data_IF_903765298809
#
_entry.id   IF_903765298809
#
_cell.length_a   1.000
_cell.length_b   1.000
_cell.length_c   1.000
_cell.angle_alpha   90.00
_cell.angle_beta   90.00
_cell.angle_gamma   90.00
#
_symmetry.space_group_name_H-M   'P 1'
#
loop_
_entity.id
_entity.type
_entity.pdbx_description
1 polymer ?
#
# COMPACT_ATOMS: atom_id res chain seq x y z
N UNK A 1 -19.94 8.46 -11.46
CA UNK A 1 -20.53 7.13 -10.65
C UNK A 1 -20.21 6.48 -9.58
N UNK A 2 -18.24 6.01 -9.70
CA UNK A 2 -17.32 4.83 -8.76
C UNK A 2 -17.27 5.96 -8.09
N UNK A 3 -17.01 7.21 -8.20
CA UNK A 3 -16.42 8.04 -6.56
C UNK A 3 -17.81 7.92 -5.64
N UNK A 4 -19.14 8.31 -6.12
CA UNK A 4 -20.03 8.28 -5.31
C UNK A 4 -20.09 6.83 -4.97
N UNK A 5 -20.09 6.14 -5.06
CA UNK A 5 -20.03 4.41 -4.67
C UNK A 5 -18.76 4.08 -3.96
N UNK A 6 -17.34 4.77 -3.98
CA UNK A 6 -16.08 4.53 -2.97
C UNK A 6 -16.47 5.49 -1.88
N UNK A 7 -17.57 6.58 -1.94
CA UNK A 7 -17.23 6.98 -0.27
C UNK A 7 -18.34 6.25 0.52
N UNK A 8 -19.36 5.73 0.36
CA UNK A 8 -19.81 4.47 1.62
C UNK A 8 -19.05 3.46 1.61
N UNK A 9 -18.58 2.93 0.37
CA UNK A 9 -17.26 1.97 0.56
C UNK A 9 -16.29 1.82 1.62
N UNK A 10 -15.54 3.55 1.35
CA UNK A 10 -14.45 3.75 2.31
C UNK A 10 -14.48 4.32 3.37
N UNK A 11 -15.84 4.14 3.54
CA UNK A 11 -16.07 4.66 5.35
C UNK A 11 -16.29 3.37 5.99
N UNK A 12 -17.08 2.16 5.42
CA UNK A 12 -16.98 0.85 5.97
C UNK A 12 -15.74 -0.04 5.80
N UNK A 13 -14.58 0.73 5.53
CA UNK A 13 -13.12 -0.17 4.82
C UNK A 13 -12.66 1.02 6.24
N UNK A 14 -12.71 2.47 6.25
CA UNK A 14 -12.33 3.07 7.24
C UNK A 14 -12.46 2.65 8.63
N UNK A 15 -13.46 2.28 9.04
CA UNK A 15 -14.16 1.34 10.23
C UNK A 15 -13.45 0.19 10.76
N UNK A 16 -13.29 -0.01 10.00
CA UNK A 16 -12.27 -1.71 10.46
C UNK A 16 -10.94 -1.14 10.32
N UNK A 17 -10.72 -0.16 9.91
CA UNK A 17 -9.15 0.35 9.99
C UNK A 17 -8.71 0.33 11.10
N UNK A 18 -9.81 1.86 11.33
CA UNK A 18 -9.55 2.01 12.79
C UNK A 18 -9.66 1.27 14.12
N UNK A 19 -10.41 0.19 13.64
CA UNK A 19 -10.23 -1.26 15.00
C UNK A 19 -8.68 -2.08 14.97
N UNK A 20 -8.13 -2.44 13.80
CA UNK A 20 -6.93 -2.84 13.37
C UNK A 20 -5.94 -2.18 13.49
N UNK A 21 -6.41 -0.92 13.59
CA UNK A 21 -5.09 0.06 13.18
C UNK A 21 -3.38 -0.49 14.71
N UNK A 22 -4.05 -0.76 15.43
CA UNK A 22 -2.96 -1.25 16.24
C UNK A 22 -2.30 -2.19 16.38
N UNK A 23 -2.69 -2.73 15.68
CA UNK A 23 -1.95 -4.57 15.54
C UNK A 23 -1.42 -4.41 14.04
N UNK A 24 -1.98 -3.40 12.88
CA UNK A 24 -1.35 -2.91 11.34
C UNK A 24 0.01 -2.15 12.11
N UNK A 25 -0.13 -1.45 13.20
CA UNK A 25 1.29 -0.79 13.47
C UNK A 25 2.56 -1.62 14.05
N UNK A 26 1.84 -2.48 15.14
CA UNK A 26 2.95 -3.42 15.33
C UNK A 26 3.44 -4.33 14.97
N UNK A 27 2.38 -4.67 13.62
CA UNK A 27 2.92 -5.36 12.27
C UNK A 27 3.80 -4.54 11.36
N UNK A 28 3.43 -3.37 11.20
CA UNK A 28 4.57 -2.49 10.37
C UNK A 28 5.49 -2.52 11.47
N UNK A 29 6.14 -2.32 12.60
CA UNK A 29 7.13 -2.20 13.36
C UNK A 29 7.59 -3.11 13.17
N UNK A 30 7.29 -4.47 13.16
CA UNK A 30 8.00 -5.78 13.45
C UNK A 30 8.48 -6.06 12.47
N UNK A 31 7.68 -5.51 10.79
CA UNK A 31 8.20 -5.65 9.52
C UNK A 31 9.45 -5.09 9.39
N UNK A 32 9.10 -3.55 9.86
CA UNK A 32 10.71 -2.32 9.26
C UNK A 32 11.87 -3.38 10.62
N UNK A 33 11.60 -3.39 11.89
CA UNK A 33 12.35 -4.35 12.74
C UNK A 33 13.13 -5.00 12.12
N UNK A 34 12.36 -6.19 11.81
CA UNK A 34 13.10 -7.40 10.98
C UNK A 34 13.94 -7.47 9.56
N UNK A 35 13.29 -6.60 9.21
CA UNK A 35 13.98 -5.97 7.36
C UNK A 35 15.15 -5.30 8.09
N UNK A 36 14.99 -4.10 8.62
CA UNK A 36 16.19 -3.21 9.07
C UNK A 36 17.32 -4.30 10.07
N UNK A 37 17.15 -5.76 10.66
CA UNK A 37 18.45 -6.02 11.12
C UNK A 37 18.97 -6.74 10.05
N UNK A 38 18.15 -7.59 8.74
CA UNK A 38 18.35 -8.20 7.88
C UNK A 38 19.29 -7.45 7.00
N UNK A 39 18.64 -6.20 6.56
CA UNK A 39 19.49 -4.97 5.62
C UNK A 39 21.00 -4.85 6.93
N UNK A 40 21.13 -4.98 7.73
CA UNK A 40 22.17 -4.50 8.40
C UNK A 40 22.94 -5.47 8.43
N UNK A 41 22.56 -6.94 8.49
CA UNK A 41 23.80 -8.04 8.23
C UNK A 41 24.36 -8.50 7.17
N UNK A 42 23.19 -8.14 5.86
CA UNK A 42 23.54 -7.95 4.99
C UNK A 42 24.49 -6.89 4.65
N UNK A 43 24.42 -5.95 4.84
CA UNK A 43 25.28 -4.20 4.57
C UNK A 43 26.39 -4.92 5.06
N UNK A 44 26.93 -5.72 6.43
CA UNK A 44 28.33 -5.97 6.20
C UNK A 44 28.89 -6.75 5.29
N UNK A 45 28.13 -7.68 4.77
CA UNK A 45 28.82 -8.10 3.67
C UNK A 45 28.86 -7.18 2.02
N UNK A 46 27.47 -6.74 2.12
CA UNK A 46 27.58 -6.11 0.91
C UNK A 46 26.66 -4.61 0.74
N UNK A 47 27.23 -3.84 0.95
CA UNK A 47 26.89 -2.39 1.70
C UNK A 47 25.80 -1.72 0.87
N UNK A 48 25.72 -2.24 -0.51
CA UNK A 48 24.67 -1.98 -1.74
C UNK A 48 23.51 -2.74 -1.68
N UNK A 49 23.45 -4.06 -1.71
CA UNK A 49 22.61 -4.59 -1.21
C UNK A 49 21.69 -4.05 0.14
N UNK A 50 22.45 -3.91 0.98
CA UNK A 50 21.33 -3.55 1.98
C UNK A 50 21.03 -2.24 1.81
N UNK A 51 20.97 -1.06 1.11
CA UNK A 51 20.34 0.09 0.55
C UNK A 51 19.25 -0.24 -0.01
N UNK A 52 19.74 -1.56 -1.00
CA UNK A 52 18.44 -1.86 -2.12
C UNK A 52 17.30 -2.86 -1.31
N UNK A 53 17.36 -3.28 -0.30
CA UNK A 53 16.84 -4.01 0.58
C UNK A 53 15.83 -3.31 1.66
N UNK A 54 16.36 -2.19 2.34
CA UNK A 54 16.05 -1.02 3.41
C UNK A 54 14.74 -0.07 2.14
N UNK A 55 15.41 0.22 0.82
CA UNK A 55 14.19 0.98 -0.12
C UNK A 55 13.33 0.04 -0.11
N UNK A 56 14.05 -1.35 -0.40
CA UNK A 56 12.31 -1.99 -0.56
C UNK A 56 11.16 -2.19 0.39
N UNK A 57 11.96 -2.43 1.61
CA UNK A 57 11.41 -3.01 2.81
C UNK A 57 10.09 -0.95 3.17
N UNK A 58 10.73 -0.06 3.08
CA UNK A 58 10.32 0.84 3.41
C UNK A 58 9.09 1.15 2.33
N UNK A 59 9.46 0.70 1.13
CA UNK A 59 8.36 1.11 -0.24
C UNK A 59 7.48 0.12 0.26
N UNK A 60 7.19 -1.04 0.75
CA UNK A 60 6.55 -1.89 0.71
C UNK A 60 5.55 -1.54 2.05
N UNK A 61 6.10 -1.03 2.77
CA UNK A 61 5.50 -0.51 4.11
C UNK A 61 4.17 0.27 3.75
N UNK A 62 4.14 0.99 2.77
CA UNK A 62 2.88 1.84 1.88
C UNK A 62 2.20 1.39 1.36
N UNK A 63 2.11 0.19 0.77
CA UNK A 63 1.52 -0.64 0.18
C UNK A 63 0.46 -1.82 1.35
N UNK A 64 1.20 -2.33 2.24
CA UNK A 64 0.81 -3.30 2.97
C UNK A 64 -0.47 -3.14 3.99
N UNK A 65 -0.74 -1.44 3.82
CA UNK A 65 -1.97 -1.04 4.29
C UNK A 65 -2.64 -0.79 3.04
N UNK A 66 -2.62 -0.55 2.03
CA UNK A 66 -3.13 -0.33 1.28
C UNK A 66 -3.88 -1.99 0.92
N UNK A 67 -3.64 -2.90 0.91
CA UNK A 67 -3.69 -4.24 0.54
C UNK A 67 -4.43 -5.16 1.81
N UNK A 68 -4.31 -4.86 2.93
CA UNK A 68 -5.49 -4.93 4.14
C UNK A 68 -6.84 -4.41 4.00
N UNK A 69 -6.39 -2.57 3.03
CA UNK A 69 -7.68 -2.01 3.32
C UNK A 69 -8.42 -2.78 2.25
N UNK A 70 -8.16 -3.15 0.98
CA UNK A 70 -8.61 -3.86 -0.33
C UNK A 70 -9.30 -4.92 0.16
N UNK A 71 -9.01 -5.54 1.14
CA UNK A 71 -9.29 -6.93 1.75
C UNK A 71 -10.31 -6.39 2.57
N UNK A 72 -10.38 -5.31 3.37
CA UNK A 72 -11.50 -4.62 3.95
C UNK A 72 -12.54 -4.66 3.24
N UNK A 73 -12.60 -4.04 1.94
CA UNK A 73 -13.27 -3.94 0.90
C UNK A 73 -13.94 -4.90 0.54
N UNK A 74 -13.50 -5.84 0.13
CA UNK A 74 -13.85 -7.06 -0.23
C UNK A 74 -14.83 -7.42 0.54
N UNK A 75 -14.46 -7.96 2.20
CA UNK A 75 -15.20 -8.39 3.14
C UNK A 75 -16.72 -7.69 3.18
N UNK A 76 -16.86 -6.29 2.56
CA UNK A 76 -17.73 -5.52 2.64
C UNK A 76 -18.96 -5.95 2.02
N UNK A 77 -18.20 -6.45 0.72
CA UNK A 77 -18.77 -7.21 -0.33
C UNK A 77 -18.92 -8.84 -0.16
N UNK A 78 -18.83 -8.96 0.86
CA UNK A 78 -19.06 -10.72 0.95
C UNK A 78 -18.17 -11.70 0.52
N UNK A 79 -16.70 -10.77 -0.29
CA UNK A 79 -16.13 -11.77 -0.99
C UNK A 79 -15.00 -12.20 -0.12
N UNK A 80 -14.73 -13.12 0.18
CA UNK A 80 -13.73 -13.51 0.54
C UNK A 80 -12.11 -14.11 0.24
N UNK A 81 -10.93 -13.52 0.68
CA UNK A 81 -9.33 -13.90 -0.22
C UNK A 81 -9.59 -14.75 -0.20
N UNK A 82 -8.78 -15.63 -1.20
CA UNK A 82 -8.69 -17.22 -1.19
C UNK A 82 -7.03 -17.34 -0.02
N UNK A 83 -6.32 -16.37 -0.10
CA UNK A 83 -5.06 -16.56 0.49
C UNK A 83 -5.20 -15.83 1.67
N UNK A 84 -4.14 -16.34 2.61
CA UNK A 84 -4.20 -16.00 3.96
C UNK A 84 -2.77 -14.42 4.17
N UNK A 85 -2.71 -13.45 5.21
CA UNK A 85 -2.42 -12.49 5.11
C UNK A 85 -0.51 -12.42 5.03
N UNK A 86 0.23 -14.00 5.17
CA UNK A 86 1.58 -14.48 5.28
C UNK A 86 1.67 -14.16 3.56
N UNK A 87 0.99 -14.44 3.08
CA UNK A 87 1.11 -14.52 1.20
C UNK A 87 1.16 -13.11 0.81
N UNK A 88 0.59 -12.10 1.62
CA UNK A 88 1.01 -10.51 0.46
C UNK A 88 2.48 -9.88 1.11
N UNK A 89 3.03 -10.54 1.78
CA UNK A 89 4.06 -9.57 2.15
C UNK A 89 5.01 -9.55 0.27
N UNK A 90 4.89 -10.76 -0.11
CA UNK A 90 5.69 -10.37 -1.26
C UNK A 90 5.29 -10.12 -2.15
N UNK A 91 3.72 -9.86 -2.31
CA UNK A 91 3.34 -8.63 -3.36
C UNK A 91 3.41 -7.15 -2.74
N UNK A 92 3.38 -7.49 -1.48
CA UNK A 92 3.80 -5.55 -1.21
C UNK A 92 5.05 -5.10 -1.16
N UNK A 93 5.98 -6.12 -0.93
CA UNK A 93 7.63 -5.85 -1.36
C UNK A 93 7.29 -5.83 -3.74
N UNK A 94 6.81 -6.41 -3.91
CA UNK A 94 6.88 -6.12 -5.53
C UNK A 94 6.42 -4.67 -5.98
N UNK A 95 5.09 -4.89 -5.52
CA UNK A 95 4.43 -3.41 -5.98
C UNK A 95 5.15 -2.10 -5.03
N UNK A 96 5.57 -2.27 -4.05
CA UNK A 96 6.05 -1.11 -2.98
C UNK A 96 7.61 -1.10 -4.19
N UNK A 97 8.04 -1.88 -4.43
CA UNK A 97 9.40 -1.73 -5.08
C UNK A 97 9.56 -1.50 -6.39
N UNK A 98 7.94 -1.43 -7.22
CA UNK A 98 7.81 -1.00 -8.59
C UNK A 98 7.30 0.63 -8.68
N UNK A 99 6.53 0.81 -7.32
CA UNK A 99 6.01 1.96 -6.87
C UNK A 99 7.58 3.07 -6.82
N UNK A 100 8.67 2.69 -5.25
CA UNK A 100 9.30 3.63 -5.24
C UNK A 100 10.19 3.32 -6.29
N UNK A 101 10.69 2.53 -7.34
CA UNK A 101 11.68 3.00 -8.37
C UNK A 101 10.99 3.64 -9.56
N UNK A 102 9.26 3.73 -9.55
CA UNK A 102 8.98 4.48 -10.60
C UNK A 102 9.14 6.04 -10.05
N UNK A 103 9.15 6.34 -8.89
CA UNK A 103 9.17 7.46 -7.89
C UNK A 103 10.36 8.10 -8.23
N UNK A 104 11.75 7.09 -8.06
CA UNK A 104 12.86 7.50 -7.91
C UNK A 104 13.30 7.71 -9.60
N UNK A 105 12.94 7.13 -10.46
CA UNK A 105 13.14 7.38 -11.42
C UNK A 105 12.78 8.53 -12.15
N UNK A 106 11.56 9.07 -11.38
CA UNK A 106 11.14 10.63 -11.45
C UNK A 106 11.69 11.53 -10.76
N UNK A 107 12.09 11.20 -9.39
CA UNK A 107 12.67 12.47 -8.54
C UNK A 107 13.77 12.42 -8.55
N UNK A 108 14.47 11.30 -8.66
CA UNK A 108 15.93 11.40 -8.88
C UNK A 108 16.74 12.73 -9.48
N UNK A 109 16.33 12.26 -11.21
CA UNK A 109 17.12 13.10 -11.66
C UNK A 109 16.47 14.53 -11.32
N UNK A 110 15.37 15.05 -11.38
CA UNK A 110 14.47 16.46 -10.78
C UNK A 110 15.34 16.89 -9.35
N UNK A 111 15.46 16.05 -8.49
CA UNK A 111 16.05 16.79 -7.11
C UNK A 111 17.83 16.39 -7.77
N UNK A 112 18.40 15.74 -8.41
CA UNK A 112 19.83 16.00 -8.67
C UNK A 112 19.83 17.13 -9.24
N UNK A 113 19.14 17.31 -10.54
CA UNK A 113 19.74 18.66 -11.34
C UNK A 113 19.19 19.65 -10.58
N UNK A 114 18.64 19.80 -9.33
CA UNK A 114 18.17 20.98 -8.48
C UNK A 114 19.06 21.30 -7.73
N UNK A 115 19.80 20.16 -7.15
CA UNK A 115 21.12 20.22 -6.08
C UNK A 115 21.87 20.55 -7.06
N UNK A 116 22.61 20.82 -8.21
CA UNK A 116 23.79 21.25 -8.98
C UNK A 116 23.60 21.85 -9.20
N UNK A 117 22.04 22.70 -9.63
CA UNK A 117 22.12 24.11 -10.09
C UNK A 117 22.18 25.35 -8.58
N UNK A 118 22.10 24.70 -7.30
CA UNK A 118 21.78 24.93 -5.95
C UNK A 118 22.90 25.28 -4.94
N UNK A 119 23.68 24.28 -5.17
CA UNK A 119 25.18 24.13 -4.88
C UNK A 119 25.91 25.07 -4.59
N UNK A 120 25.71 25.55 -5.38
CA UNK A 120 26.56 26.88 -5.91
C UNK A 120 26.21 28.55 -4.64
N UNK A 121 24.98 28.66 -4.64
CA UNK A 121 24.84 29.56 -3.34
C UNK A 121 24.40 28.92 -2.10
N UNK A 122 24.17 27.74 -1.58
CA UNK A 122 24.23 27.06 -0.36
C UNK A 122 25.22 27.64 0.81
N UNK A 123 26.67 27.93 0.26
CA UNK A 123 27.42 28.09 1.17
C UNK A 123 27.65 29.62 2.04
N UNK A 124 26.23 30.85 1.68
CA UNK A 124 25.82 31.97 1.93
C UNK A 124 24.61 32.15 2.90
N UNK A 125 23.92 31.42 3.17
CA UNK A 125 22.36 30.67 3.58
C UNK A 125 22.72 31.85 4.84
N UNK A 126 22.32 33.15 4.90
CA UNK A 126 22.07 33.96 5.85
C UNK A 126 20.25 33.79 5.95
N UNK A 127 19.54 34.17 7.03
CA UNK A 127 18.00 33.96 6.82
C UNK A 127 17.06 34.43 6.20
N UNK A 128 17.64 35.62 5.76
CA UNK A 128 17.01 36.61 4.59
C UNK A 128 17.62 35.93 2.98
N UNK A 129 18.20 35.33 2.57
CA UNK A 129 19.11 34.67 1.51
C UNK A 129 17.39 33.36 0.95
N UNK A 130 17.57 32.95 2.16
CA UNK A 130 16.02 31.52 2.41
C UNK A 130 15.07 32.23 1.97
N UNK A 131 14.44 33.10 1.88
CA UNK A 131 13.21 33.40 2.02
C UNK A 131 13.36 33.95 0.42
N UNK A 132 14.12 34.90 -0.22
CA UNK A 132 14.45 35.37 -1.56
C UNK A 132 14.89 33.92 -2.57
N UNK A 133 15.43 32.87 -2.11
CA UNK A 133 15.64 31.68 -3.18
C UNK A 133 14.26 31.36 -2.81
N UNK A 134 13.42 31.24 -2.01
CA UNK A 134 12.16 30.18 -1.78
C UNK A 134 11.07 31.20 -2.49
N UNK A 135 11.21 32.48 -2.57
CA UNK A 135 10.15 33.10 -3.66
C UNK A 135 10.11 34.03 -4.66
N UNK A 136 11.50 33.77 -5.33
CA UNK A 136 11.70 33.85 -6.37
C UNK A 136 11.63 32.54 -7.68
N UNK A 137 11.76 32.96 -8.61
CA UNK A 137 12.12 31.66 -9.97
C UNK A 137 12.22 30.31 -9.66
N UNK A 138 13.18 29.96 -8.29
CA UNK A 138 13.75 28.36 -7.65
C UNK A 138 12.34 28.41 -6.51
N UNK A 139 11.70 28.51 -6.17
CA UNK A 139 10.63 28.54 -5.05
C UNK A 139 9.15 28.10 -6.51
N UNK A 140 9.19 28.88 -7.46
CA UNK A 140 8.28 28.33 -8.41
C UNK A 140 8.44 26.84 -9.28
N UNK A 141 10.11 26.97 -9.43
CA UNK A 141 10.72 25.48 -9.94
C UNK A 141 10.12 24.61 -8.84
N UNK A 142 10.86 24.69 -7.70
CA UNK A 142 10.11 24.00 -6.83
C UNK A 142 8.41 23.56 -6.47
N UNK A 143 7.76 24.19 -6.41
CA UNK A 143 6.27 24.33 -6.42
C UNK A 143 6.18 23.12 -7.55
N UNK A 144 6.83 23.71 -9.11
CA UNK A 144 5.98 23.11 -10.46
C UNK A 144 6.94 21.30 -10.19
N UNK A 145 7.89 21.19 -9.76
CA UNK A 145 8.23 19.82 -9.77
C UNK A 145 7.46 19.03 -8.74
N UNK A 146 7.87 19.53 -7.38
CA UNK A 146 6.45 18.74 -6.52
C UNK A 146 5.29 18.29 -6.85
N UNK A 147 4.46 19.59 -7.79
CA UNK A 147 2.98 18.99 -8.80
C UNK A 147 3.29 18.13 -9.51
N UNK A 148 4.25 18.07 -10.64
CA UNK A 148 4.84 16.80 -11.19
C UNK A 148 5.00 15.91 -10.72
N UNK A 149 5.93 15.88 -9.43
CA UNK A 149 6.03 14.40 -8.52
C UNK A 149 4.81 13.72 -7.79
N UNK A 150 3.60 14.44 -7.59
CA UNK A 150 2.60 14.45 -6.87
C UNK A 150 1.44 13.76 -8.02
N UNK A 151 1.63 13.87 -9.16
CA UNK A 151 0.76 13.96 -10.47
C UNK A 151 1.11 12.12 -10.71
N UNK A 152 2.33 12.59 -10.88
CA UNK A 152 3.60 11.46 -11.41
C UNK A 152 2.95 9.78 -10.40
N UNK A 153 3.43 10.24 -9.10
CA UNK A 153 2.87 9.53 -7.69
C UNK A 153 1.24 8.92 -7.91
N UNK A 154 0.26 9.81 -8.08
CA UNK A 154 -0.81 9.65 -8.10
C UNK A 154 -1.36 8.31 -9.62
N UNK A 155 -0.34 8.78 -10.76
CA UNK A 155 -0.84 7.68 -11.81
C UNK A 155 0.23 6.33 -11.59
N UNK A 156 1.33 6.70 -11.15
CA UNK A 156 1.91 4.98 -10.72
C UNK A 156 0.71 4.40 -9.74
N UNK A 157 -0.12 5.02 -8.32
CA UNK A 157 -0.17 4.86 -7.55
C UNK A 157 -2.01 4.36 -8.42
N UNK A 158 -2.26 4.83 -9.02
CA UNK A 158 -3.98 4.71 -9.79
C UNK A 158 -3.54 3.37 -11.01
N UNK A 159 -2.92 2.87 -11.69
CA UNK A 159 -2.13 2.12 -12.58
C UNK A 159 -1.75 0.62 -12.15
N UNK A 160 -1.26 0.41 -10.28
CA UNK A 160 -1.56 -0.57 -9.78
C UNK A 160 -2.45 -0.97 -8.63
N UNK A 161 -3.46 -0.04 -8.76
CA UNK A 161 -4.81 -0.28 -7.75
C UNK A 161 -5.43 -1.42 -7.91
N UNK A 162 -5.90 -2.03 -9.11
CA UNK A 162 -6.55 -3.11 -9.96
C UNK A 162 -5.70 -4.45 -9.67
N UNK A 163 -4.50 -4.47 -9.49
CA UNK A 163 -2.91 -5.64 -9.36
C UNK A 163 -3.18 -5.41 -8.31
N UNK A 164 -3.09 -4.55 -7.31
CA UNK A 164 -3.00 -4.85 -5.49
C UNK A 164 -4.44 -5.57 -5.42
N UNK A 165 -5.81 -4.96 -5.99
CA UNK A 165 -6.85 -5.82 -5.36
C UNK A 165 -6.82 -6.88 -5.68
N UNK A 166 -6.18 -7.66 -6.98
CA UNK A 166 -6.10 -8.36 -7.28
C UNK A 166 -5.38 -9.94 -6.74
N UNK A 167 -4.02 -9.37 -5.99
CA UNK A 167 -3.27 -9.64 -5.06
C UNK A 167 -3.78 -9.86 -3.44
N UNK A 168 -4.21 -8.61 -2.99
CA UNK A 168 -4.70 -8.87 -2.01
C UNK A 168 -6.09 -10.27 -2.02
N UNK A 169 -6.92 -10.39 -2.83
CA UNK A 169 -7.89 -11.29 -2.98
C UNK A 169 -7.16 -12.96 -3.28
N UNK A 170 -6.39 -12.42 -3.91
CA UNK A 170 -5.12 -13.45 -4.47
C UNK A 170 -6.02 -14.24 -5.65
N UNK A 171 -6.70 -13.65 -6.38
CA UNK A 171 -7.08 -13.95 -7.88
C UNK A 171 -7.42 -12.87 -8.60
N UNK A 172 -7.33 -13.82 -9.99
CA UNK A 172 -7.32 -12.13 -11.31
C UNK A 172 -9.18 -11.67 -11.07
N UNK A 173 -9.31 -10.39 -11.93
CA UNK A 173 -10.97 -10.83 -12.22
C UNK A 173 -11.33 -11.55 -12.68
N UNK A 174 -10.85 -12.28 -13.73
CA UNK A 174 -10.89 -13.16 -14.81
C UNK A 174 -10.98 -14.63 -13.87
N UNK A 175 -10.90 -14.69 -12.50
CA UNK A 175 -11.43 -15.88 -11.47
C UNK A 175 -10.31 -16.56 -11.56
N UNK A 176 -8.94 -16.65 -12.62
CA UNK A 176 -7.81 -16.84 -12.45
C UNK A 176 -6.58 -17.00 -11.08
N UNK A 177 -5.44 -17.75 -10.98
CA UNK A 177 -4.50 -17.59 -10.31
C UNK A 177 -4.27 -15.92 -10.72
N UNK A 178 -3.85 -15.82 -8.86
CA UNK A 178 -3.46 -14.27 -9.17
C UNK A 178 -1.89 -14.12 -9.97
N UNK A 179 -2.09 -13.36 -10.81
CA UNK A 179 -0.73 -12.63 -12.01
C UNK A 179 -0.34 -11.09 -11.53
N UNK A 180 0.90 -11.01 -11.18
CA UNK A 180 1.36 -9.85 -11.04
C UNK A 180 1.73 -8.91 -12.26
N UNK A 181 1.06 -7.89 -12.27
CA UNK A 181 0.79 -6.69 -12.67
C UNK A 181 -0.50 -6.70 -13.92
N UNK A 182 -0.94 -7.83 -13.70
CA UNK A 182 -2.44 -7.78 -14.65
C UNK A 182 -3.64 -7.09 -14.90
N UNK A 183 -3.89 -6.06 -15.67
CA UNK A 183 -4.81 -5.58 -15.31
C UNK A 183 -4.06 -4.39 -15.12
N UNK A 184 -2.93 -3.75 -15.48
CA UNK A 184 -2.28 -3.07 -15.07
C UNK A 184 -2.71 -1.48 -15.83
N UNK A 185 -3.20 -0.50 -14.99
CA UNK A 185 -3.73 0.57 -15.88
C UNK A 185 -4.81 0.25 -16.10
N UNK A 186 -5.85 -0.79 -15.78
CA UNK A 186 -7.15 -0.80 -15.95
C UNK A 186 -7.98 0.31 -15.50
N UNK A 187 -9.05 1.20 -16.09
CA UNK A 187 -10.20 1.94 -15.79
C UNK A 187 -8.99 2.96 -15.08
N UNK A 188 -7.65 3.27 -15.81
CA UNK A 188 -6.83 4.10 -15.51
C UNK A 188 -7.26 5.85 -14.77
N UNK A 189 -7.91 6.36 -15.85
CA UNK A 189 -8.11 7.56 -15.59
C UNK A 189 -9.58 7.82 -14.48
N UNK A 190 -9.80 6.86 -14.14
CA UNK A 190 -11.35 7.05 -13.06
C UNK A 190 -10.43 6.27 -11.57
N UNK A 191 -9.35 5.72 -11.66
CA UNK A 191 -9.01 5.77 -10.59
C UNK A 191 -7.74 6.54 -10.25
N UNK A 192 -6.72 7.41 -11.49
CA UNK A 192 -6.42 8.13 -11.10
C UNK A 192 -7.25 9.44 -10.49
N UNK A 193 -8.26 10.24 -11.02
CA UNK A 193 -9.19 11.29 -11.14
C UNK A 193 -9.38 10.85 -8.69
N UNK A 194 -9.66 9.61 -8.98
CA UNK A 194 -10.00 9.13 -7.93
C UNK A 194 -8.59 9.24 -6.66
N UNK A 195 -7.81 8.91 -7.14
CA UNK A 195 -6.68 8.58 -6.42
C UNK A 195 -6.02 10.56 -6.06
N UNK A 196 -6.36 11.30 -6.81
CA UNK A 196 -5.72 12.93 -6.98
C UNK A 196 -6.67 13.42 -6.36
N UNK A 197 -7.91 13.14 -6.47
CA UNK A 197 -8.84 13.62 -5.28
C UNK A 197 -8.34 12.91 -3.95
N UNK A 198 -8.40 12.05 -3.53
CA UNK A 198 -8.12 11.81 -2.07
C UNK A 198 -6.80 12.55 -1.77
N UNK A 199 -5.72 12.51 -2.63
CA UNK A 199 -4.12 13.34 -2.57
C UNK A 199 -4.75 14.92 -1.98
N UNK A 200 -5.50 15.83 -3.16
CA UNK A 200 -6.06 16.78 -2.73
C UNK A 200 -6.88 17.11 -2.08
N UNK A 201 -7.67 16.34 -2.03
CA UNK A 201 -8.37 15.99 -0.71
C UNK A 201 -8.02 16.35 1.30
N UNK A 202 -6.82 15.16 0.82
CA UNK A 202 -6.23 15.08 2.31
C UNK A 202 -5.42 16.78 2.86
N UNK A 203 -4.65 17.02 1.34
CA UNK A 203 -4.06 18.09 1.40
C UNK A 203 -4.74 19.30 2.29
N UNK A 204 -6.14 19.89 1.36
CA UNK A 204 -7.40 21.02 1.89
C UNK A 204 -7.66 20.19 3.21
N UNK A 205 -7.84 19.66 3.39
CA UNK A 205 -8.70 18.86 4.65
C UNK A 205 -7.39 19.28 6.01
N UNK A 206 -6.65 19.01 5.64
CA UNK A 206 -4.90 19.23 6.70
C UNK A 206 -4.90 20.63 6.72
N UNK A 207 -4.87 21.86 5.76
CA UNK A 207 -4.97 22.64 5.45
C UNK A 207 -5.60 23.71 6.27
N UNK A 208 -7.21 22.97 5.71
CA UNK A 208 -8.36 23.81 6.58
C UNK A 208 -7.97 23.52 8.31
N UNK A 209 -7.52 22.20 8.72
CA UNK A 209 -7.52 22.10 10.56
C UNK A 209 -6.73 22.87 10.68
N UNK A 210 -5.26 23.09 10.06
CA UNK A 210 -4.26 23.76 10.60
C UNK A 210 -4.80 25.07 10.86
N UNK A 211 -5.54 25.79 9.64
CA UNK A 211 -5.93 26.97 9.62
C UNK A 211 -6.66 27.38 11.32
N UNK A 212 -7.77 26.57 11.03
CA UNK A 212 -8.45 26.67 11.95
C UNK A 212 -7.98 26.06 13.65
N UNK A 213 -7.29 25.38 13.81
CA UNK A 213 -6.35 25.45 14.88
C UNK A 213 -5.40 26.99 15.28
N UNK A 214 -4.65 27.65 14.38
CA UNK A 214 -3.80 28.51 14.34
C UNK A 214 -5.08 29.45 14.17
N UNK A 215 -6.02 30.18 13.92
CA UNK A 215 -7.02 30.97 14.30
C UNK A 215 -8.19 30.36 15.62
N UNK A 216 -8.22 29.49 16.37
CA UNK A 216 -8.93 29.18 17.52
C UNK A 216 -7.78 29.41 18.84
N UNK A 217 -7.93 29.26 19.85
CA UNK A 217 -7.50 29.26 21.14
C UNK A 217 -6.64 28.32 21.50
N UNK A 218 -7.29 27.76 20.73
CA UNK A 218 -6.39 25.63 21.15
C UNK A 218 -5.53 25.89 20.00
N UNK A 219 -5.10 26.61 19.15
CA UNK A 219 -3.65 26.65 18.82
C UNK A 219 -2.76 26.96 19.56
N UNK A 220 -2.68 27.75 20.32
CA UNK A 220 -2.11 28.04 21.47
C UNK A 220 -1.17 26.66 22.91
N UNK A 221 -2.78 26.14 23.02
CA UNK A 221 -2.46 25.06 23.82
C UNK A 221 -2.10 24.00 22.94
N UNK A 222 -1.87 23.50 21.36
CA UNK A 222 -1.10 22.79 21.11
C UNK A 222 0.43 23.40 20.80
N UNK A 223 0.81 24.54 20.34
CA UNK A 223 2.04 25.14 20.84
C UNK A 223 3.09 24.61 21.87
N UNK A 224 2.05 25.20 23.07
CA UNK A 224 2.70 24.91 24.33
C UNK A 224 2.32 23.22 24.62
N UNK A 225 1.56 22.39 24.01
CA UNK A 225 1.89 21.02 24.22
C UNK A 225 2.92 20.42 23.23
N UNK A 226 3.38 20.98 22.17
CA UNK A 226 4.72 20.95 21.43
C UNK A 226 5.71 21.17 22.02
N UNK A 227 5.95 21.84 22.56
CA UNK A 227 7.11 22.50 23.67
C UNK A 227 7.19 21.52 24.92
N UNK A 228 6.19 21.63 25.03
CA UNK A 228 6.54 19.96 26.24
C UNK A 228 6.54 19.24 26.61
N UNK A 229 6.48 18.35 24.52
CA UNK A 229 6.36 17.24 24.13
C UNK A 229 8.50 17.44 23.68
N UNK A 230 8.96 18.64 23.22
CA UNK A 230 10.18 18.62 22.79
C UNK A 230 11.16 18.43 24.29
N UNK A 231 10.33 18.87 25.38
CA UNK A 231 11.30 18.94 26.63
C UNK A 231 11.43 17.56 27.19
N UNK A 232 9.92 16.87 26.86
CA UNK A 232 9.96 15.35 27.90
C UNK A 232 11.26 14.44 26.58
N UNK A 233 11.10 14.75 25.46
CA UNK A 233 12.56 14.41 24.43
C UNK A 233 13.91 14.63 24.81
N UNK A 234 14.24 15.97 25.33
CA UNK A 234 15.33 16.26 25.75
C UNK A 234 15.61 16.12 27.36
N UNK A 235 14.81 15.43 28.00
CA UNK A 235 14.65 14.98 29.66
C UNK A 235 14.83 15.92 30.37
N UNK A 236 13.86 17.20 29.60
CA UNK A 236 14.06 18.17 30.96
C UNK A 236 12.54 18.48 31.68
N UNK A 237 11.58 17.30 30.87
CA UNK A 237 10.31 17.41 31.54
C UNK A 237 9.86 16.03 31.91
N UNK A 238 9.01 15.62 32.91
CA UNK A 238 8.93 14.43 33.01
C UNK A 238 7.44 13.83 32.01
N UNK A 239 7.87 12.53 31.81
CA UNK A 239 6.72 11.87 30.99
C UNK A 239 5.34 11.92 31.24
N UNK A 240 4.58 12.53 30.13
CA UNK A 240 3.25 12.87 30.95
C UNK A 240 2.18 12.65 29.57
N UNK A 241 1.21 12.53 29.15
CA UNK A 241 0.18 12.38 28.05
C UNK A 241 -0.27 13.90 27.53
N UNK A 242 0.35 14.62 26.46
CA UNK A 242 -0.37 15.75 25.88
C UNK A 242 -1.69 15.73 25.10
N UNK A 243 -2.93 15.03 25.76
CA UNK A 243 -3.84 14.67 25.14
C UNK A 243 -4.25 15.61 23.81
N UNK A 244 -4.15 16.95 23.73
CA UNK A 244 -4.58 17.79 23.23
C UNK A 244 -3.62 17.70 21.97
N UNK A 245 -2.42 17.72 21.58
CA UNK A 245 -1.01 16.93 20.67
C UNK A 245 -1.81 15.63 20.23
N UNK A 246 -2.17 14.47 21.06
CA UNK A 246 -2.89 13.32 20.65
C UNK A 246 -3.83 13.19 20.10
N UNK A 247 -4.83 14.06 19.93
CA UNK A 247 -6.02 14.03 19.49
C UNK A 247 -5.86 15.10 18.25
N UNK A 248 -5.04 15.66 17.92
CA UNK A 248 -4.98 16.64 16.73
C UNK A 248 -4.61 15.28 16.30
N UNK A 249 -3.66 14.67 16.38
CA UNK A 249 -2.37 13.56 15.84
C UNK A 249 -3.30 12.01 15.07
N UNK A 250 -4.33 12.31 16.06
CA UNK A 250 -5.26 11.09 15.87
C UNK A 250 -6.22 11.31 15.06
N UNK A 251 -6.75 12.50 14.99
CA UNK A 251 -7.48 13.32 13.74
C UNK A 251 -7.07 13.11 12.19
N UNK A 252 -5.85 13.67 12.23
CA UNK A 252 -4.96 13.55 10.83
C UNK A 252 -4.68 11.93 10.50
N UNK A 253 -4.61 11.25 11.38
CA UNK A 253 -4.16 9.71 11.18
C UNK A 253 -5.62 9.06 10.74
N UNK A 254 -6.87 9.35 11.19
CA UNK A 254 -7.90 8.65 11.00
C UNK A 254 -8.52 9.45 9.12
N UNK A 255 -7.93 10.75 9.07
CA UNK A 255 -8.44 11.65 7.86
C UNK A 255 -7.54 10.87 6.67
N UNK A 256 -5.87 10.23 7.17
CA UNK A 256 -5.01 9.41 6.21
C UNK A 256 -5.86 8.03 5.92
N UNK A 257 -6.27 7.77 6.70
CA UNK A 257 -6.71 6.44 6.71
C UNK A 257 -8.18 6.41 5.69
N UNK A 258 -8.76 7.64 5.74
CA UNK A 258 -9.71 8.07 5.35
C UNK A 258 -9.81 8.05 3.74
N UNK A 259 -8.59 8.73 3.48
CA UNK A 259 -7.72 9.01 1.80
C UNK A 259 -7.70 7.59 1.40
N UNK A 260 -6.46 6.91 2.34
CA UNK A 260 -6.25 5.48 1.70
C UNK A 260 -7.75 4.26 1.84
N UNK A 261 -8.51 4.84 2.33
CA UNK A 261 -9.71 3.77 1.84
C UNK A 261 -10.65 4.06 1.35
N UNK A 262 -10.61 5.83 0.24
CA UNK A 262 -10.93 5.59 -0.92
C UNK A 262 -10.30 5.11 -1.79
N UNK A 263 -8.78 5.69 -2.20
CA UNK A 263 -8.16 4.50 -3.13
C UNK A 263 -8.23 3.27 -2.98
N UNK A 264 -8.44 2.28 -1.85
CA UNK A 264 -8.75 1.14 -1.50
C UNK A 264 -10.06 0.97 -2.52
N UNK A 265 -11.02 1.17 -1.68
CA UNK A 265 -12.74 1.28 -2.40
C UNK A 265 -12.66 1.46 -4.13
N UNK A 266 -12.19 2.77 -4.39
CA UNK A 266 -11.75 2.45 -5.77
C UNK A 266 -11.26 1.60 -6.65
N UNK A 267 -10.16 1.12 -6.01
CA UNK A 267 -9.75 -0.50 -6.92
C UNK A 267 -10.38 -1.80 -6.53
N UNK A 268 -11.02 -1.76 -5.23
CA UNK A 268 -12.12 -3.15 -5.33
C UNK A 268 -12.99 -2.78 -6.49
N UNK A 269 -13.95 -1.11 -6.21
CA UNK A 269 -15.21 -1.16 -7.09
C UNK A 269 -14.68 -1.73 -8.77
N UNK A 270 -13.17 -1.10 -9.40
CA UNK A 270 -12.82 -1.10 -10.54
C UNK A 270 -12.89 -2.77 -10.87
N UNK A 271 -12.06 -3.40 -9.81
CA UNK A 271 -11.84 -5.44 -9.82
C UNK A 271 -13.41 -5.61 -10.02
N UNK A 272 -14.17 -5.17 -9.42
CA UNK A 272 -15.63 -5.81 -9.38
C UNK A 272 -16.51 -6.15 -10.96
N UNK A 273 -16.30 -4.84 -11.22
CA UNK A 273 -16.96 -4.03 -12.88
C UNK A 273 -15.90 -5.00 -13.81
N UNK A 274 -14.94 -5.30 -13.58
CA UNK A 274 -14.07 -6.40 -14.67
C UNK A 274 -14.69 -7.27 -14.57
N UNK A 275 -14.34 -8.02 -12.87
CA UNK A 275 -15.39 -9.36 -13.00
C UNK A 275 -16.61 -9.48 -13.65
N UNK A 276 -17.50 -8.35 -12.95
CA UNK A 276 -18.92 -8.87 -13.70
C UNK A 276 -18.46 -8.67 -15.40
N UNK A 277 -17.89 -8.01 -15.97
CA UNK A 277 -17.59 -7.81 -17.57
C UNK A 277 -16.62 -9.19 -18.08
N UNK A 278 -16.11 -9.98 -17.36
CA UNK A 278 -14.97 -10.84 -17.90
C UNK A 278 -16.71 -11.88 -18.68
N UNK A 279 -15.87 -12.84 -19.69
CA UNK A 279 -16.51 -13.62 -19.87
C UNK A 279 -16.63 -14.89 -18.83
N UNK A 280 -17.67 -15.67 -18.67
CA UNK A 280 -17.40 -16.77 -17.76
C UNK A 280 -17.28 -17.64 -18.39
N UNK A 281 -15.71 -18.30 -17.76
CA UNK A 281 -14.99 -19.50 -18.02
C UNK A 281 -15.48 -20.71 -17.75
N UNK A 282 -15.90 -21.40 -18.65
CA UNK A 282 -16.74 -22.59 -17.91
C UNK A 282 -15.86 -23.31 -16.39
N UNK A 283 -16.72 -23.08 -15.68
CA UNK A 283 -15.74 -23.35 -13.93
C UNK A 283 -14.94 -24.50 -14.62
N UNK A 284 -13.69 -24.73 -14.55
CA UNK A 284 -12.88 -25.67 -14.43
C UNK A 284 -13.22 -26.07 -12.84
N UNK A 285 -14.44 -27.31 -12.47
CA UNK A 285 -14.52 -27.75 -11.61
C UNK A 285 -13.81 -27.50 -10.42
N UNK A 286 -13.95 -26.53 -9.51
CA UNK A 286 -13.32 -26.08 -8.24
C UNK A 286 -13.79 -26.94 -6.96
N UNK A 287 -13.21 -28.30 -6.87
CA UNK A 287 -14.34 -29.10 -5.88
C UNK A 287 -14.65 -28.29 -5.19
N UNK A 288 -15.61 -28.15 -4.41
CA UNK A 288 -16.64 -27.30 -3.15
C UNK A 288 -15.41 -27.97 -1.69
N UNK A 289 -15.04 -27.30 -0.93
CA UNK A 289 -14.32 -28.14 0.34
C UNK A 289 -15.26 -28.21 1.30
N UNK A 290 -16.72 -27.50 0.93
CA UNK A 290 -17.62 -28.17 1.81
C UNK A 290 -18.15 -29.57 1.32
N UNK A 291 -17.73 -29.86 0.67
CA UNK A 291 -18.37 -31.11 -0.13
C UNK A 291 -17.53 -32.54 -0.30
N UNK A 292 -16.45 -32.26 0.10
CA UNK A 292 -15.26 -33.50 0.85
C UNK A 292 -15.47 -34.10 2.15
N UNK A 293 -16.79 -34.04 2.48
CA UNK A 293 -16.94 -35.12 3.73
C UNK A 293 -18.07 -36.06 3.80
N UNK A 294 -18.69 -36.20 2.15
CA UNK A 294 -18.98 -37.47 1.81
C UNK A 294 -18.76 -37.75 0.04
N UNK A 295 -17.71 -38.06 -0.40
CA UNK A 295 -16.52 -38.69 -0.76
C UNK A 295 -16.97 -40.10 -0.96
N UNK A 296 -18.04 -40.64 -0.90
CA UNK A 296 -18.40 -42.21 -1.20
C UNK A 296 -17.32 -42.29 -1.49
N UNK A 297 -16.77 -43.50 -0.25
CA UNK A 297 -15.10 -44.66 -0.52
C UNK A 297 -16.14 -45.38 -1.69
N UNK A 298 -16.12 -45.26 -2.84
CA UNK A 298 -15.52 -46.11 -4.14
C UNK A 298 -14.82 -46.58 -3.72
N UNK A 299 -14.40 -47.79 -2.67
CA UNK A 299 -13.39 -48.69 -3.09
C UNK A 299 -13.44 -49.37 -4.36
N UNK A 300 -12.41 -49.01 -5.11
CA UNK A 300 -11.79 -49.35 -6.36
C UNK A 300 -11.32 -50.81 -5.63
N UNK A 301 -11.42 -51.60 -6.29
CA UNK A 301 -10.46 -53.00 -5.83
C UNK A 301 -9.43 -53.05 -5.71
N UNK A 302 -9.27 -53.11 -3.93
CA UNK A 302 -7.41 -53.66 -3.92
C UNK A 302 -6.61 -54.23 -4.88
N UNK A 303 -5.98 -53.61 -5.77
CA UNK A 303 -5.23 -54.56 -6.84
C UNK A 303 -4.16 -55.17 -6.19
N UNK A 304 -3.92 -56.33 -5.71
CA UNK A 304 -3.01 -56.82 -4.86
C UNK A 304 -1.47 -56.43 -5.76
N UNK A 305 -0.74 -56.45 -4.85
CA UNK A 305 0.99 -56.10 -5.45
C UNK A 305 1.26 -56.89 -6.43
N UNK A 306 0.75 -58.34 -6.72
CA UNK A 306 0.72 -59.62 -7.99
C UNK A 306 0.40 -58.92 -9.18
N UNK A 307 -0.54 -57.86 -9.39
CA UNK A 307 -1.19 -57.80 -9.88
C UNK A 307 -0.56 -56.60 -11.16
N UNK A 308 -0.12 -55.44 -9.91
CA UNK A 308 0.83 -54.40 -10.40
C UNK A 308 2.31 -55.03 -11.10
N UNK A 309 2.51 -55.92 -10.65
CA UNK A 309 3.90 -56.70 -11.01
C UNK A 309 3.24 -57.68 -12.58
N UNK A 310 2.33 -58.06 -12.58
CA UNK A 310 1.87 -58.71 -13.55
C UNK A 310 2.03 -57.76 -14.92
N UNK A 311 1.10 -56.69 -14.36
CA UNK A 311 0.67 -55.35 -15.46
C UNK A 311 2.17 -54.78 -15.63
N UNK A 312 3.22 -54.91 -14.81
CA UNK A 312 4.32 -54.20 -15.54
C UNK A 312 5.01 -55.15 -16.38
N UNK A 313 4.67 -56.48 -15.76
CA UNK A 313 5.70 -57.33 -16.93
C UNK A 313 4.99 -57.50 -18.38
N UNK A 314 3.36 -57.42 -18.57
CA UNK A 314 2.59 -57.27 -19.48
C UNK A 314 2.86 -56.32 -20.77
N UNK A 315 3.54 -54.95 -19.79
CA UNK A 315 3.99 -53.56 -20.55
C UNK A 315 5.06 -53.88 -20.96
N UNK A 316 6.28 -54.43 -20.75
CA UNK A 316 7.24 -54.62 -20.95
C UNK A 316 7.40 -55.61 -22.42
N UNK A 317 6.61 -56.77 -22.18
CA UNK A 317 6.52 -57.98 -23.19
C UNK A 317 5.77 -57.10 -24.73
N UNK A 318 4.89 -56.55 -24.47
CA UNK A 318 3.80 -55.48 -25.59
C UNK A 318 4.57 -54.80 -26.66
N UNK A 319 6.46 -54.53 -25.88
CA UNK A 319 7.31 -53.60 -26.63
C UNK A 319 8.21 -54.34 -27.41
N UNK A 320 8.05 -55.55 -28.18
CA UNK A 320 8.86 -55.92 -28.86
C UNK A 320 7.87 -57.14 -29.84
#
# INVERSE_FOLDING_TARGET
MLAIQAIPLSLSILWRYVMVFPVLVIGLFLYGFLGGLLGFVIGLIIPAASVILMIAISASSGIIPVMVGTRFGFASQQIMPSAGYKKLILPSIVYGATEALAVAVLLVPTTGLLAITVMPDVTDLTGEGVADLLNGSFGASLSGLSIVAVVAICAIRASILVPIASASLGRDPDDRAYTPFRHFGESFWYLFALVLLSYVGIAVIYTVISLALAFSSFGTVIADGLIELAEMIEGTAPWRAIWPVIAVIALYIVIGFWALSVQCAGGVLVYLRLRDTAPAHPAAVQPDPRNTSKATSQSGPLMNAEDLRALRKSREQGNH
#
